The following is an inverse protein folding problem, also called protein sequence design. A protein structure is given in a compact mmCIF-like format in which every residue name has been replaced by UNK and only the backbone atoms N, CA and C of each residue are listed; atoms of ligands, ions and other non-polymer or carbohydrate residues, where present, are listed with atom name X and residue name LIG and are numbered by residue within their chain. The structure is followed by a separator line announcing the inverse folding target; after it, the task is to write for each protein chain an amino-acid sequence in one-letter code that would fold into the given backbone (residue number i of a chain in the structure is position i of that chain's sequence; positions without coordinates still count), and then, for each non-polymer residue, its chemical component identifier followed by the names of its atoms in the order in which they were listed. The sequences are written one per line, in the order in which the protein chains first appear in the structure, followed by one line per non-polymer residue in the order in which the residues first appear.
data_IF_067563369359
#
_entry.id   IF_067563369359
#
_cell.length_a   1.000
_cell.length_b   1.000
_cell.length_c   1.000
_cell.angle_alpha   90.00
_cell.angle_beta   90.00
_cell.angle_gamma   90.00
#
_symmetry.space_group_name_H-M   'P 1'
#
loop_
_entity.id
_entity.type
_entity.pdbx_description
1 polymer ?
#
# COMPACT_ATOMS: atom_id res chain seq x y z
N UNK A 1 -11.11 -26.96 -10.00
CA UNK A 1 -11.06 -27.79 -11.23
C UNK A 1 -12.46 -28.26 -11.48
N UNK A 2 -13.53 -27.52 -11.38
CA UNK A 2 -14.56 -27.56 -12.70
C UNK A 2 -14.56 -26.89 -14.04
N UNK A 3 -13.64 -26.01 -14.07
CA UNK A 3 -13.25 -25.53 -15.22
C UNK A 3 -12.89 -25.83 -16.41
N UNK A 4 -11.77 -27.18 -16.13
CA UNK A 4 -10.89 -27.55 -17.03
C UNK A 4 -11.80 -28.78 -17.80
N UNK A 5 -12.54 -29.29 -17.12
CA UNK A 5 -13.69 -30.26 -17.03
C UNK A 5 -15.17 -29.81 -17.87
N UNK A 6 -14.90 -28.49 -18.10
CA UNK A 6 -16.27 -27.86 -18.98
C UNK A 6 -15.05 -27.28 -20.38
N UNK A 7 -14.01 -27.25 -20.47
CA UNK A 7 -13.41 -27.13 -21.51
C UNK A 7 -13.32 -25.70 -21.83
N UNK A 8 -13.40 -24.70 -20.13
CA UNK A 8 -13.22 -23.21 -19.80
C UNK A 8 -11.68 -23.24 -20.13
N UNK A 9 -11.54 -22.18 -20.59
CA UNK A 9 -9.73 -21.72 -20.74
C UNK A 9 -9.49 -21.34 -19.21
N UNK A 10 -8.11 -21.40 -18.98
CA UNK A 10 -7.77 -20.95 -17.40
C UNK A 10 -6.97 -19.56 -17.23
N UNK A 11 -7.13 -19.05 -16.07
CA UNK A 11 -5.98 -17.62 -16.35
C UNK A 11 -5.04 -17.96 -16.36
N UNK A 12 -4.09 -16.70 -17.08
CA UNK A 12 -2.75 -17.47 -17.69
C UNK A 12 -2.11 -18.41 -18.16
N UNK A 13 -3.44 -19.18 -19.33
CA UNK A 13 -3.36 -19.83 -20.27
C UNK A 13 -3.27 -19.31 -21.81
N UNK A 14 -2.49 -19.70 -22.43
CA UNK A 14 -2.45 -19.26 -23.79
C UNK A 14 -3.38 -20.03 -24.76
N UNK A 15 -4.22 -19.83 -25.78
CA UNK A 15 -5.14 -20.48 -26.66
C UNK A 15 -5.12 -19.34 -27.99
N UNK A 16 -5.48 -20.21 -28.68
CA UNK A 16 -6.05 -20.04 -30.16
C UNK A 16 -7.47 -19.65 -30.40
N UNK A 17 -7.73 -18.59 -30.99
CA UNK A 17 -9.39 -17.84 -30.97
C UNK A 17 -9.83 -18.93 -32.10
N UNK A 18 -10.53 -19.56 -32.19
CA UNK A 18 -11.44 -20.40 -33.54
C UNK A 18 -11.93 -19.42 -34.27
N UNK A 19 -12.52 -18.32 -33.75
CA UNK A 19 -13.11 -17.56 -34.73
C UNK A 19 -12.44 -16.74 -35.22
N UNK A 20 -11.06 -16.50 -34.88
CA UNK A 20 -10.63 -15.20 -35.86
C UNK A 20 -8.80 -15.98 -35.93
N UNK A 21 -8.65 -16.81 -35.41
CA UNK A 21 -7.15 -17.66 -35.98
C UNK A 21 -6.43 -17.54 -35.27
N UNK A 22 -6.56 -16.12 -34.32
CA UNK A 22 -5.96 -15.25 -33.29
C UNK A 22 -5.21 -15.99 -32.53
N UNK A 23 -4.21 -15.73 -32.05
CA UNK A 23 -3.35 -15.94 -30.11
C UNK A 23 -4.15 -15.15 -29.32
N UNK A 24 -4.70 -15.64 -28.05
CA UNK A 24 -5.52 -14.86 -27.25
C UNK A 24 -4.80 -15.26 -25.99
N UNK A 25 -4.30 -14.33 -24.79
CA UNK A 25 -4.07 -14.69 -24.21
C UNK A 25 -4.78 -14.58 -22.52
N UNK A 26 -5.48 -15.11 -21.89
CA UNK A 26 -5.98 -14.80 -20.69
C UNK A 26 -5.68 -14.26 -19.64
N UNK A 27 -5.18 -13.43 -18.97
CA UNK A 27 -4.06 -12.55 -18.14
C UNK A 27 -5.12 -13.11 -16.74
N UNK A 28 -4.21 -13.33 -15.92
CA UNK A 28 -4.00 -13.52 -14.53
C UNK A 28 -5.14 -12.20 -13.76
N UNK A 29 -6.42 -12.44 -13.75
CA UNK A 29 -7.02 -11.42 -12.98
C UNK A 29 -6.78 -11.42 -11.64
N UNK A 30 -5.89 -10.53 -11.33
CA UNK A 30 -5.25 -10.00 -9.78
C UNK A 30 -6.35 -9.59 -9.09
N UNK A 31 -7.46 -9.60 -8.62
CA UNK A 31 -8.22 -8.59 -7.89
C UNK A 31 -7.50 -8.07 -6.91
N UNK A 32 -7.32 -6.64 -6.33
CA UNK A 32 -6.70 -6.24 -5.68
C UNK A 32 -7.39 -6.71 -4.09
N UNK A 33 -6.77 -7.15 -3.54
CA UNK A 33 -7.42 -7.94 -2.46
C UNK A 33 -7.86 -6.50 -1.58
N UNK A 34 -9.09 -6.57 -1.08
CA UNK A 34 -9.57 -5.30 -1.12
C UNK A 34 -9.27 -4.84 0.70
N UNK A 35 -7.98 -4.44 0.75
CA UNK A 35 -7.47 -3.93 2.28
C UNK A 35 -8.28 -2.58 2.39
N UNK A 36 -8.77 -2.87 3.87
CA UNK A 36 -9.68 -1.98 4.37
C UNK A 36 -8.71 -1.09 4.22
N UNK A 37 -9.45 0.57 4.04
CA UNK A 37 -9.07 1.92 3.73
C UNK A 37 -7.89 1.80 4.78
N UNK A 38 -6.96 2.46 5.15
CA UNK A 38 -5.40 2.50 5.85
C UNK A 38 -5.83 3.77 6.56
N UNK A 39 -6.45 4.20 7.56
CA UNK A 39 -6.37 5.40 8.52
C UNK A 39 -5.26 6.70 8.45
N UNK A 40 -5.41 7.79 8.14
CA UNK A 40 -4.80 8.61 8.27
C UNK A 40 -4.60 8.91 9.72
N UNK A 41 -3.51 8.89 10.57
CA UNK A 41 -3.43 9.17 11.79
C UNK A 41 -3.31 10.83 11.97
N UNK A 42 -1.84 11.31 11.07
CA UNK A 42 -1.18 13.11 11.21
C UNK A 42 -0.98 13.00 9.69
N UNK A 43 -0.80 13.93 9.32
CA UNK A 43 -0.33 14.00 8.37
C UNK A 43 0.95 15.17 8.75
N UNK A 44 2.30 14.91 7.96
CA UNK A 44 3.66 15.85 8.46
C UNK A 44 3.84 16.28 7.00
N UNK A 45 5.20 17.26 7.46
CA UNK A 45 5.52 18.37 6.65
C UNK A 45 5.91 17.91 5.68
N UNK A 46 6.61 16.67 5.65
CA UNK A 46 7.16 15.73 4.43
C UNK A 46 6.73 14.47 4.69
N UNK A 47 5.67 14.02 5.13
CA UNK A 47 5.51 12.72 5.45
C UNK A 47 3.54 12.49 5.77
N UNK A 48 3.80 11.22 6.21
CA UNK A 48 2.36 10.98 6.97
C UNK A 48 2.70 9.81 7.96
N UNK A 49 1.90 9.65 8.84
CA UNK A 49 1.50 8.19 9.59
C UNK A 49 0.19 7.89 9.46
N UNK A 50 0.07 6.49 8.87
CA UNK A 50 -1.11 5.76 8.60
C UNK A 50 -1.43 4.59 10.10
N UNK A 51 -2.38 4.29 10.26
CA UNK A 51 -3.13 2.94 10.38
C UNK A 51 -3.66 2.38 9.56
N UNK A 52 -3.12 0.98 9.50
CA UNK A 52 -3.92 -0.64 9.10
C UNK A 52 -4.42 -1.52 10.15
N UNK A 53 -4.74 -2.20 10.36
CA UNK A 53 -5.69 -3.22 10.85
C UNK A 53 -4.77 -4.12 12.01
N UNK A 54 -3.19 -3.81 11.59
CA UNK A 54 -2.09 -4.62 11.99
C UNK A 54 -0.93 -3.95 12.31
N UNK A 55 -1.18 -2.92 12.10
CA UNK A 55 0.29 -1.86 11.72
C UNK A 55 0.29 -0.57 11.77
N UNK A 56 1.16 0.14 12.36
CA UNK A 56 1.17 1.60 12.49
C UNK A 56 2.81 1.55 11.27
N UNK A 57 2.55 2.89 10.14
CA UNK A 57 3.24 2.87 9.45
C UNK A 57 3.72 4.82 9.30
N UNK A 58 4.83 4.90 10.09
CA UNK A 58 5.24 6.53 9.74
C UNK A 58 6.17 5.99 8.51
N UNK A 59 5.99 7.38 7.43
CA UNK A 59 6.76 7.37 6.49
C UNK A 59 6.83 9.24 6.36
N UNK A 60 8.20 9.37 5.91
CA UNK A 60 8.98 10.75 6.08
C UNK A 60 9.68 10.67 4.68
N UNK A 61 9.59 11.32 3.79
CA UNK A 61 10.70 11.54 2.65
C UNK A 61 11.31 13.39 2.37
N UNK A 62 12.18 13.61 2.56
CA UNK A 62 12.90 14.94 1.91
C UNK A 62 13.67 14.99 0.62
N UNK A 63 14.11 16.22 0.56
CA UNK A 63 14.66 16.96 -0.47
C UNK A 63 16.26 16.81 -0.45
N UNK A 64 17.06 15.92 -1.41
CA UNK A 64 18.64 16.15 -0.78
C UNK A 64 18.81 17.18 -1.43
N UNK A 65 18.37 18.44 -1.96
CA UNK A 65 18.56 19.41 -2.35
C UNK A 65 18.79 20.64 -0.97
N UNK A 66 18.56 20.28 0.56
CA UNK A 66 18.76 20.27 1.67
C UNK A 66 20.22 20.39 2.20
N UNK A 67 20.55 19.58 1.54
CA UNK A 67 21.97 18.82 2.53
C UNK A 67 21.90 18.67 3.87
N UNK A 68 22.70 17.40 4.04
CA UNK A 68 22.32 16.30 4.96
C UNK A 68 22.30 16.52 6.45
N UNK A 69 22.61 17.97 6.70
CA UNK A 69 22.68 18.30 8.12
C UNK A 69 20.76 18.87 8.29
N UNK A 70 20.31 19.56 7.58
CA UNK A 70 19.26 19.74 7.69
C UNK A 70 18.33 18.45 7.47
N UNK A 71 18.21 17.87 6.43
CA UNK A 71 17.73 16.68 6.26
C UNK A 71 17.21 15.77 7.18
N UNK A 72 18.70 15.62 8.35
CA UNK A 72 18.79 14.70 9.32
C UNK A 72 17.54 15.58 10.43
N UNK A 73 17.78 16.65 10.54
CA UNK A 73 17.35 17.47 11.73
C UNK A 73 15.36 17.53 11.16
N UNK A 74 15.20 17.35 10.28
CA UNK A 74 13.88 17.49 9.51
C UNK A 74 12.98 16.10 9.73
N UNK A 75 14.30 15.19 9.29
CA UNK A 75 13.39 13.70 10.25
C UNK A 75 13.32 13.33 11.34
N UNK A 76 14.38 13.52 12.49
CA UNK A 76 14.20 13.51 13.80
C UNK A 76 12.98 14.37 14.64
N UNK A 77 12.60 15.81 13.82
CA UNK A 77 11.27 16.78 14.15
C UNK A 77 10.17 15.98 13.59
N UNK A 78 10.15 15.32 12.86
CA UNK A 78 8.91 14.83 11.89
C UNK A 78 8.35 13.09 12.95
N UNK A 79 9.83 12.70 13.33
CA UNK A 79 9.87 11.28 13.94
C UNK A 79 8.87 11.84 15.58
N UNK A 80 9.54 12.80 16.32
CA UNK A 80 9.51 13.56 17.06
C UNK A 80 7.77 14.13 17.45
N UNK A 81 7.12 14.54 16.34
CA UNK A 81 6.26 15.30 16.15
C UNK A 81 5.04 13.52 16.14
N UNK A 82 5.52 12.93 15.38
CA UNK A 82 4.52 11.60 14.84
C UNK A 82 4.59 10.82 16.76
N UNK A 83 5.22 10.50 17.04
CA UNK A 83 5.57 9.80 18.49
C UNK A 83 4.89 10.96 19.52
N UNK A 84 5.00 11.99 19.62
CA UNK A 84 3.79 12.40 20.11
C UNK A 84 2.15 12.63 20.17
N UNK A 85 1.99 12.23 18.83
CA UNK A 85 0.60 11.74 18.23
C UNK A 85 0.44 11.04 18.62
N UNK A 86 1.38 9.64 18.65
CA UNK A 86 0.84 8.23 19.38
C UNK A 86 0.57 8.06 20.49
N UNK A 87 1.44 8.93 21.51
CA UNK A 87 1.01 8.73 22.62
C UNK A 87 -0.37 9.84 23.37
N UNK A 88 -1.01 10.94 22.76
CA UNK A 88 -2.36 11.30 23.22
C UNK A 88 -3.01 10.23 22.31
N UNK A 89 -3.37 9.95 21.11
CA UNK A 89 -4.47 8.76 20.69
C UNK A 89 -4.29 7.47 21.71
N UNK A 90 -2.78 7.24 22.26
CA UNK A 90 -3.08 5.94 23.41
C UNK A 90 -3.55 6.48 24.10
N UNK A 91 -3.64 7.14 24.89
CA UNK A 91 -4.12 8.29 26.26
C UNK A 91 -5.51 8.22 26.03
N UNK A 92 -6.27 8.43 24.56
CA UNK A 92 -7.38 8.10 24.68
C UNK A 92 -7.79 7.09 24.55
N UNK A 93 -7.40 6.16 23.89
CA UNK A 93 -7.65 4.73 23.73
C UNK A 93 -7.99 4.03 25.30
N UNK A 94 -6.83 4.58 25.83
CA UNK A 94 -6.92 4.26 27.51
C UNK A 94 -8.26 4.62 28.49
N UNK A 95 -9.09 5.78 27.98
CA UNK A 95 -10.26 6.01 28.56
C UNK A 95 -11.60 5.52 28.49
#
# INVERSE_FOLDING_TARGET
MKRLTEGRYVEGSLHRDQQTGRLRFRAYNRSPRRKGKDRLVCQLEHGWMKESSQRIRFYSSVRKSLGWRLIDLAMHRELKHAMGVLEVENLLDNV
#
